data_IF_322349838778
#
_entry.id   IF_322349838778
#
_cell.length_a   1.000
_cell.length_b   1.000
_cell.length_c   1.000
_cell.angle_alpha   90.00
_cell.angle_beta   90.00
_cell.angle_gamma   90.00
#
_symmetry.space_group_name_H-M   'P 1'
#
loop_
_entity.id
_entity.type
_entity.pdbx_description
1 polymer ?
2 non-polymer ?
3 non-polymer ?
4 non-polymer ?
5 water ?
#
# COMPACT_ATOMS: atom_id res chain seq x y z
N UNK A 1 5.62 -25.31 23.39
CA UNK A 1 4.92 -26.40 22.69
C UNK A 1 3.40 -26.17 22.63
N UNK A 2 2.82 -26.15 21.43
CA UNK A 2 1.38 -25.95 21.36
C UNK A 2 0.58 -27.24 21.50
N UNK A 3 1.26 -28.40 21.44
CA UNK A 3 0.62 -29.72 21.60
C UNK A 3 -0.60 -29.88 20.70
N UNK A 4 -0.45 -29.49 19.43
CA UNK A 4 -1.50 -29.66 18.45
C UNK A 4 -2.47 -28.50 18.34
N UNK A 5 -2.55 -27.62 19.33
CA UNK A 5 -3.45 -26.49 19.27
C UNK A 5 -2.96 -25.45 18.25
N UNK A 6 -3.91 -24.69 17.70
CA UNK A 6 -3.59 -23.64 16.74
C UNK A 6 -3.37 -22.32 17.45
N UNK A 7 -2.33 -21.62 17.06
CA UNK A 7 -2.19 -20.20 17.40
C UNK A 7 -1.52 -19.54 16.21
N UNK A 8 -2.28 -18.75 15.47
CA UNK A 8 -1.78 -18.11 14.26
C UNK A 8 -1.32 -16.72 14.62
N UNK A 9 -0.13 -16.35 14.15
CA UNK A 9 0.36 -14.98 14.31
C UNK A 9 0.38 -14.36 12.93
N UNK A 10 -0.23 -13.18 12.81
CA UNK A 10 -0.24 -12.40 11.59
C UNK A 10 0.68 -11.21 11.82
N UNK A 11 1.71 -11.06 10.99
CA UNK A 11 2.61 -9.93 11.08
C UNK A 11 2.21 -8.95 9.98
N UNK A 12 1.61 -7.84 10.38
CA UNK A 12 1.18 -6.81 9.45
C UNK A 12 -0.32 -6.70 9.36
N UNK A 13 -0.86 -5.52 9.67
CA UNK A 13 -2.29 -5.32 9.62
C UNK A 13 -2.74 -4.45 8.45
N UNK A 14 -2.32 -4.81 7.25
CA UNK A 14 -2.74 -4.13 6.05
C UNK A 14 -3.96 -4.80 5.48
N UNK A 15 -4.15 -4.63 4.17
CA UNK A 15 -5.27 -5.28 3.50
C UNK A 15 -5.20 -6.80 3.70
N UNK A 16 -4.02 -7.38 3.59
CA UNK A 16 -3.91 -8.82 3.79
C UNK A 16 -4.16 -9.21 5.23
N UNK A 17 -3.52 -8.50 6.17
CA UNK A 17 -3.64 -8.87 7.57
C UNK A 17 -5.04 -8.75 8.13
N UNK A 18 -5.76 -7.66 7.80
CA UNK A 18 -7.10 -7.54 8.36
C UNK A 18 -8.04 -8.58 7.74
N UNK A 19 -7.82 -8.96 6.49
CA UNK A 19 -8.64 -10.02 5.92
C UNK A 19 -8.39 -11.34 6.63
N UNK A 20 -7.12 -11.66 6.87
CA UNK A 20 -6.80 -12.90 7.57
C UNK A 20 -7.33 -12.90 9.00
N UNK A 21 -7.15 -11.79 9.71
CA UNK A 21 -7.65 -11.72 11.09
C UNK A 21 -9.16 -11.83 11.13
N UNK A 22 -9.86 -11.16 10.21
CA UNK A 22 -11.31 -11.21 10.19
C UNK A 22 -11.80 -12.65 10.02
N UNK A 23 -11.11 -13.42 9.18
CA UNK A 23 -11.57 -14.79 8.94
C UNK A 23 -11.22 -15.71 10.10
N UNK A 24 -10.02 -15.57 10.68
CA UNK A 24 -9.68 -16.36 11.88
C UNK A 24 -10.62 -16.03 13.03
N UNK A 25 -10.94 -14.74 13.19
CA UNK A 25 -11.92 -14.35 14.20
C UNK A 25 -13.27 -15.02 13.97
N UNK A 26 -13.74 -15.05 12.72
CA UNK A 26 -15.03 -15.69 12.43
C UNK A 26 -14.99 -17.19 12.66
N UNK A 27 -13.83 -17.81 12.50
CA UNK A 27 -13.68 -19.24 12.73
C UNK A 27 -13.40 -19.59 14.17
N UNK A 28 -13.24 -18.60 15.05
CA UNK A 28 -12.87 -18.79 16.45
C UNK A 28 -11.54 -19.51 16.60
N UNK A 29 -10.60 -19.25 15.69
CA UNK A 29 -9.26 -19.83 15.76
C UNK A 29 -8.40 -18.87 16.56
N UNK A 30 -7.68 -19.33 17.59
CA UNK A 30 -6.83 -18.41 18.35
C UNK A 30 -5.79 -17.77 17.45
N UNK A 31 -5.60 -16.45 17.59
CA UNK A 31 -4.64 -15.77 16.74
C UNK A 31 -4.27 -14.44 17.37
N UNK A 32 -3.18 -13.86 16.90
CA UNK A 32 -2.77 -12.52 17.26
C UNK A 32 -2.37 -11.76 16.01
N UNK A 33 -2.97 -10.60 15.80
CA UNK A 33 -2.58 -9.71 14.72
C UNK A 33 -1.64 -8.66 15.29
N UNK A 34 -0.46 -8.52 14.69
CA UNK A 34 0.54 -7.56 15.12
C UNK A 34 0.68 -6.50 14.05
N UNK A 35 0.62 -5.23 14.45
CA UNK A 35 0.94 -4.12 13.57
C UNK A 35 1.64 -3.02 14.36
N UNK A 36 2.54 -2.29 13.70
CA UNK A 36 3.23 -1.20 14.38
C UNK A 36 2.31 -0.02 14.66
N UNK A 37 1.26 0.19 13.87
CA UNK A 37 0.31 1.28 14.08
C UNK A 37 -0.84 0.83 14.97
N UNK A 38 -1.61 1.80 15.46
CA UNK A 38 -2.85 1.47 16.18
C UNK A 38 -4.07 1.37 15.27
N UNK A 39 -3.94 1.67 13.98
CA UNK A 39 -5.08 1.61 13.08
C UNK A 39 -4.67 1.15 11.70
N UNK A 40 -5.59 0.43 11.04
CA UNK A 40 -5.47 0.08 9.63
C UNK A 40 -5.50 1.33 8.76
N UNK A 41 -4.65 1.37 7.72
CA UNK A 41 -4.59 2.50 6.81
C UNK A 41 -5.08 2.06 5.43
N UNK A 42 -6.17 2.65 4.97
CA UNK A 42 -6.69 2.39 3.62
C UNK A 42 -5.85 3.22 2.66
N UNK A 43 -4.64 2.74 2.38
CA UNK A 43 -3.67 3.62 1.75
C UNK A 43 -3.97 3.85 0.27
N UNK A 44 -4.90 3.08 -0.30
CA UNK A 44 -5.36 3.37 -1.66
C UNK A 44 -5.93 4.78 -1.74
N UNK A 45 -6.43 5.30 -0.62
CA UNK A 45 -7.03 6.64 -0.59
C UNK A 45 -6.11 7.69 -0.01
N UNK A 46 -4.83 7.37 0.19
CA UNK A 46 -3.92 8.29 0.87
C UNK A 46 -3.70 9.58 0.08
N UNK A 47 -3.73 9.51 -1.26
CA UNK A 47 -3.50 10.72 -2.03
C UNK A 47 -4.71 11.64 -1.99
N UNK A 48 -5.92 11.10 -2.08
CA UNK A 48 -7.11 11.90 -1.84
C UNK A 48 -7.12 12.50 -0.43
N UNK A 49 -6.64 11.75 0.55
CA UNK A 49 -6.53 12.29 1.91
C UNK A 49 -5.46 13.35 2.02
N UNK A 50 -4.61 13.49 1.02
CA UNK A 50 -3.63 14.57 0.98
C UNK A 50 -4.14 15.86 0.36
N UNK A 51 -5.35 15.87 -0.22
CA UNK A 51 -5.83 17.05 -0.92
C UNK A 51 -7.22 17.50 -0.46
N UNK A 52 -7.96 16.64 0.26
CA UNK A 52 -9.35 16.94 0.61
C UNK A 52 -9.50 17.10 2.11
N UNK A 53 -9.86 18.32 2.56
CA UNK A 53 -10.05 18.57 3.97
C UNK A 53 -11.10 17.61 4.54
N UNK A 54 -10.80 17.03 5.69
CA UNK A 54 -11.75 16.19 6.41
C UNK A 54 -11.84 14.76 5.93
N UNK A 55 -11.07 14.37 4.91
CA UNK A 55 -11.18 13.03 4.36
C UNK A 55 -10.34 12.01 5.12
N UNK A 56 -9.22 12.45 5.71
CA UNK A 56 -8.27 11.50 6.28
C UNK A 56 -8.90 10.62 7.33
N UNK A 57 -9.89 11.12 8.07
CA UNK A 57 -10.52 10.31 9.11
C UNK A 57 -11.30 9.14 8.57
N UNK A 58 -11.62 9.13 7.27
CA UNK A 58 -12.22 7.98 6.62
C UNK A 58 -11.21 6.92 6.20
N UNK A 59 -9.91 7.18 6.36
CA UNK A 59 -8.88 6.27 5.87
C UNK A 59 -8.12 5.51 6.98
N UNK A 60 -8.45 5.72 8.26
CA UNK A 60 -7.79 5.01 9.36
C UNK A 60 -8.85 4.35 10.22
N UNK A 61 -8.68 3.07 10.52
CA UNK A 61 -9.68 2.27 11.24
C UNK A 61 -9.01 1.57 12.41
N UNK A 62 -9.48 1.86 13.64
CA UNK A 62 -8.87 1.29 14.85
C UNK A 62 -8.86 -0.24 14.84
N UNK A 63 -7.68 -0.83 15.08
CA UNK A 63 -7.59 -2.30 15.17
C UNK A 63 -8.28 -2.81 16.42
N UNK A 64 -8.06 -2.13 17.55
CA UNK A 64 -8.55 -2.66 18.82
C UNK A 64 -10.06 -2.70 18.83
N UNK A 65 -10.72 -1.76 18.15
CA UNK A 65 -12.18 -1.75 18.17
C UNK A 65 -12.75 -3.00 17.52
N UNK A 66 -12.09 -3.48 16.46
CA UNK A 66 -12.56 -4.65 15.74
C UNK A 66 -12.07 -5.95 16.37
N UNK A 67 -10.80 -5.99 16.78
CA UNK A 67 -10.16 -7.23 17.16
C UNK A 67 -9.85 -7.39 18.64
N UNK A 68 -9.89 -6.31 19.43
CA UNK A 68 -9.81 -6.40 20.91
C UNK A 68 -8.54 -7.13 21.31
N UNK A 69 -8.60 -8.17 22.16
CA UNK A 69 -7.38 -8.82 22.62
C UNK A 69 -6.72 -9.68 21.57
N UNK A 70 -7.30 -9.84 20.39
CA UNK A 70 -6.60 -10.51 19.30
C UNK A 70 -5.65 -9.58 18.56
N UNK A 71 -5.52 -8.35 19.00
CA UNK A 71 -4.61 -7.39 18.39
C UNK A 71 -3.57 -6.93 19.40
N UNK A 72 -2.33 -6.84 18.94
CA UNK A 72 -1.21 -6.35 19.73
C UNK A 72 -0.43 -5.37 18.88
N UNK A 73 -0.29 -4.13 19.33
CA UNK A 73 0.55 -3.16 18.63
C UNK A 73 2.02 -3.42 18.93
N UNK A 74 2.87 -3.35 17.91
CA UNK A 74 4.29 -3.53 18.13
C UNK A 74 5.05 -3.69 16.85
N UNK A 75 6.38 -3.61 16.96
CA UNK A 75 7.29 -3.68 15.83
C UNK A 75 7.98 -5.03 15.84
N UNK A 76 7.79 -5.81 14.78
CA UNK A 76 8.44 -7.12 14.72
C UNK A 76 9.86 -6.94 14.21
N UNK A 77 10.82 -7.48 14.94
CA UNK A 77 12.24 -7.30 14.61
C UNK A 77 12.90 -8.58 14.12
N UNK A 78 12.34 -9.75 14.41
CA UNK A 78 12.86 -10.98 13.88
C UNK A 78 11.88 -12.11 14.06
N UNK A 79 12.16 -13.22 13.38
CA UNK A 79 11.40 -14.46 13.51
C UNK A 79 12.37 -15.55 13.94
N UNK A 80 12.05 -16.23 15.04
CA UNK A 80 12.86 -17.33 15.58
C UNK A 80 12.27 -18.64 15.04
N UNK A 81 12.82 -19.10 13.91
CA UNK A 81 12.25 -20.27 13.24
C UNK A 81 12.48 -21.56 14.02
N UNK A 82 13.56 -21.63 14.81
CA UNK A 82 13.84 -22.86 15.55
C UNK A 82 12.83 -23.05 16.68
N UNK A 83 12.52 -22.00 17.43
CA UNK A 83 11.57 -22.07 18.53
C UNK A 83 10.20 -21.53 18.13
N UNK A 84 9.95 -21.29 16.85
CA UNK A 84 8.67 -20.82 16.32
C UNK A 84 8.13 -19.66 17.14
N UNK A 85 8.80 -18.52 17.06
CA UNK A 85 8.53 -17.36 17.90
C UNK A 85 8.64 -16.08 17.07
N UNK A 86 7.72 -15.14 17.28
CA UNK A 86 7.76 -13.83 16.62
C UNK A 86 8.35 -12.84 17.61
N UNK A 87 9.50 -12.26 17.24
CA UNK A 87 10.26 -11.41 18.16
C UNK A 87 9.85 -9.96 17.97
N UNK A 88 9.40 -9.33 19.05
CA UNK A 88 9.00 -7.93 19.04
C UNK A 88 10.14 -7.06 19.56
N UNK A 89 10.17 -5.82 19.08
CA UNK A 89 11.01 -4.81 19.70
C UNK A 89 10.55 -4.59 21.15
N UNK A 90 11.52 -4.52 22.06
CA UNK A 90 11.26 -4.51 23.49
C UNK A 90 11.53 -5.83 24.17
N UNK A 91 11.71 -6.91 23.40
CA UNK A 91 12.07 -8.19 23.95
C UNK A 91 10.96 -9.23 23.98
N UNK A 92 9.70 -8.80 23.86
CA UNK A 92 8.58 -9.73 23.94
C UNK A 92 8.57 -10.67 22.75
N UNK A 93 8.01 -11.87 22.96
CA UNK A 93 7.99 -12.89 21.93
C UNK A 93 6.60 -13.49 21.84
N UNK A 94 6.18 -13.83 20.61
CA UNK A 94 4.88 -14.43 20.37
C UNK A 94 5.02 -15.82 19.77
N UNK A 95 4.63 -16.88 20.46
CA UNK A 95 4.72 -18.22 19.88
C UNK A 95 3.62 -18.46 18.85
N UNK A 96 3.94 -19.29 17.85
CA UNK A 96 2.97 -19.57 16.81
C UNK A 96 3.02 -21.02 16.37
N UNK A 97 1.86 -21.57 16.05
CA UNK A 97 1.81 -22.81 15.29
C UNK A 97 1.86 -22.52 13.80
N UNK A 98 1.30 -21.39 13.38
CA UNK A 98 1.30 -20.98 11.99
C UNK A 98 1.56 -19.49 11.93
N UNK A 99 2.31 -19.07 10.92
CA UNK A 99 2.73 -17.68 10.76
C UNK A 99 2.25 -17.17 9.42
N UNK A 100 1.61 -15.99 9.43
CA UNK A 100 1.20 -15.31 8.21
C UNK A 100 1.96 -14.01 8.15
N UNK A 101 2.79 -13.87 7.12
CA UNK A 101 3.58 -12.66 6.95
C UNK A 101 2.86 -11.77 5.93
N UNK A 102 2.54 -10.55 6.35
CA UNK A 102 1.70 -9.66 5.57
C UNK A 102 2.21 -8.23 5.75
N UNK A 103 3.51 -8.05 5.51
CA UNK A 103 4.22 -6.84 5.88
C UNK A 103 4.16 -5.73 4.85
N UNK A 104 3.60 -5.97 3.66
CA UNK A 104 3.39 -4.88 2.72
C UNK A 104 4.69 -4.20 2.28
N UNK A 105 4.59 -2.89 2.01
CA UNK A 105 5.68 -2.11 1.45
C UNK A 105 5.86 -0.80 2.20
N UNK A 106 7.04 -0.21 2.07
CA UNK A 106 7.33 1.12 2.56
C UNK A 106 7.67 2.05 1.41
N UNK A 107 7.52 3.33 1.66
CA UNK A 107 7.81 4.32 0.66
C UNK A 107 7.56 5.67 1.27
N UNK A 108 7.74 6.71 0.48
CA UNK A 108 7.60 8.08 1.00
C UNK A 108 6.15 8.43 1.35
N UNK A 109 6.01 9.21 2.41
CA UNK A 109 4.76 9.92 2.65
C UNK A 109 4.52 10.90 1.50
N UNK A 110 3.25 11.12 1.08
CA UNK A 110 1.97 10.65 1.65
C UNK A 110 1.49 9.31 1.13
N UNK A 111 2.10 8.74 0.09
CA UNK A 111 1.57 7.52 -0.50
C UNK A 111 1.63 6.31 0.41
N UNK A 112 2.55 6.30 1.38
CA UNK A 112 2.64 5.27 2.40
C UNK A 112 2.79 5.93 3.77
N UNK A 113 2.28 5.26 4.80
CA UNK A 113 2.35 5.79 6.16
C UNK A 113 2.67 4.61 7.08
N UNK A 114 3.91 4.53 7.54
CA UNK A 114 4.31 3.45 8.44
C UNK A 114 5.09 4.02 9.61
N UNK A 115 4.41 4.87 10.36
CA UNK A 115 4.96 5.48 11.56
C UNK A 115 4.27 4.86 12.76
N UNK A 116 5.04 4.63 13.82
CA UNK A 116 4.40 4.27 15.08
C UNK A 116 3.72 5.52 15.60
N UNK A 117 2.40 5.43 15.75
CA UNK A 117 1.60 6.63 15.89
C UNK A 117 0.23 6.25 16.43
N UNK A 118 -0.41 7.22 17.01
CA UNK A 118 -1.81 7.07 17.37
C UNK A 118 -2.67 7.40 16.16
N UNK A 119 -3.95 6.99 16.25
CA UNK A 119 -4.88 7.26 15.16
C UNK A 119 -5.04 8.76 14.91
N UNK A 120 -5.07 9.59 15.96
CA UNK A 120 -5.29 11.01 15.69
C UNK A 120 -4.04 11.68 15.15
N UNK A 121 -2.85 11.22 15.54
CA UNK A 121 -1.64 11.78 14.94
C UNK A 121 -1.56 11.43 13.46
N UNK A 122 -1.96 10.19 13.10
CA UNK A 122 -1.96 9.76 11.70
C UNK A 122 -2.91 10.60 10.86
N UNK A 123 -4.14 10.79 11.35
CA UNK A 123 -5.11 11.63 10.64
C UNK A 123 -4.59 13.06 10.52
N UNK A 124 -4.01 13.60 11.60
CA UNK A 124 -3.44 14.94 11.55
C UNK A 124 -2.29 15.07 10.55
N UNK A 125 -1.47 14.03 10.38
CA UNK A 125 -0.40 14.10 9.40
C UNK A 125 -0.97 14.34 8.00
N UNK A 126 -2.08 13.69 7.67
CA UNK A 126 -2.72 13.93 6.38
C UNK A 126 -3.41 15.30 6.37
N UNK A 127 -4.07 15.70 7.46
CA UNK A 127 -4.67 17.04 7.46
C UNK A 127 -3.61 18.12 7.33
N UNK A 128 -2.42 17.91 7.91
CA UNK A 128 -1.34 18.88 7.72
C UNK A 128 -0.88 18.92 6.28
N UNK A 129 -0.84 17.76 5.63
CA UNK A 129 -0.48 17.70 4.22
C UNK A 129 -1.47 18.50 3.39
N UNK A 130 -2.76 18.34 3.66
CA UNK A 130 -3.77 19.13 2.95
C UNK A 130 -3.47 20.62 3.09
N UNK A 131 -3.15 21.05 4.30
CA UNK A 131 -2.83 22.46 4.52
C UNK A 131 -1.59 22.90 3.74
N UNK A 132 -0.57 22.05 3.63
CA UNK A 132 0.60 22.42 2.82
C UNK A 132 0.20 22.61 1.36
N UNK A 133 -0.59 21.66 0.82
CA UNK A 133 -1.04 21.79 -0.55
C UNK A 133 -1.86 23.07 -0.73
N UNK A 134 -2.75 23.34 0.22
CA UNK A 134 -3.61 24.54 0.10
C UNK A 134 -2.80 25.82 0.13
N UNK A 135 -1.71 25.85 0.88
CA UNK A 135 -0.90 27.06 0.94
C UNK A 135 -0.08 27.28 -0.33
N UNK A 136 0.13 26.24 -1.14
CA UNK A 136 1.14 26.25 -2.19
C UNK A 136 0.50 26.50 -3.55
N UNK A 137 0.87 27.62 -4.19
CA UNK A 137 0.39 27.87 -5.55
C UNK A 137 1.10 26.98 -6.57
N UNK A 138 2.40 26.74 -6.39
CA UNK A 138 3.21 25.93 -7.30
C UNK A 138 3.62 24.64 -6.60
N UNK A 139 3.42 23.50 -7.26
CA UNK A 139 3.68 22.20 -6.64
C UNK A 139 4.41 21.32 -7.66
N UNK A 140 5.44 20.62 -7.19
CA UNK A 140 6.14 19.63 -8.01
C UNK A 140 5.89 18.24 -7.43
N UNK A 141 5.46 17.32 -8.29
CA UNK A 141 5.39 15.90 -7.96
C UNK A 141 6.55 15.20 -8.65
N UNK A 142 7.34 14.46 -7.88
CA UNK A 142 8.53 13.76 -8.40
C UNK A 142 8.20 12.28 -8.54
N UNK A 143 8.23 11.78 -9.77
CA UNK A 143 8.06 10.37 -10.06
C UNK A 143 6.71 10.14 -10.72
N UNK A 144 6.71 9.63 -11.95
CA UNK A 144 5.49 9.49 -12.72
C UNK A 144 5.09 8.05 -12.92
N UNK A 145 5.31 7.23 -11.89
CA UNK A 145 4.68 5.93 -11.82
C UNK A 145 3.20 6.13 -11.54
N UNK A 146 2.53 5.03 -11.19
CA UNK A 146 1.10 5.14 -10.99
C UNK A 146 0.75 6.04 -9.79
N UNK A 147 1.57 6.05 -8.74
CA UNK A 147 1.28 6.96 -7.62
C UNK A 147 1.41 8.42 -8.04
N UNK A 148 2.49 8.77 -8.74
CA UNK A 148 2.71 10.16 -9.08
C UNK A 148 1.67 10.72 -10.03
N UNK A 149 1.23 9.93 -11.01
CA UNK A 149 0.20 10.42 -11.92
C UNK A 149 -1.11 10.63 -11.18
N UNK A 150 -1.42 9.73 -10.24
CA UNK A 150 -2.61 9.95 -9.42
C UNK A 150 -2.48 11.19 -8.54
N UNK A 151 -1.30 11.37 -7.93
CA UNK A 151 -1.08 12.54 -7.07
C UNK A 151 -1.26 13.84 -7.84
N UNK A 152 -0.59 13.96 -8.98
CA UNK A 152 -0.72 15.16 -9.80
C UNK A 152 -2.17 15.39 -10.22
N UNK A 153 -2.87 14.33 -10.60
CA UNK A 153 -4.25 14.50 -11.05
C UNK A 153 -5.15 14.91 -9.90
N UNK A 154 -4.92 14.36 -8.70
CA UNK A 154 -5.75 14.73 -7.56
C UNK A 154 -5.62 16.20 -7.25
N UNK A 155 -4.38 16.72 -7.24
CA UNK A 155 -4.16 18.13 -6.94
C UNK A 155 -4.87 19.01 -7.96
N UNK A 156 -4.66 18.74 -9.26
CA UNK A 156 -5.24 19.63 -10.27
C UNK A 156 -6.77 19.50 -10.36
N UNK A 157 -7.32 18.34 -9.98
CA UNK A 157 -8.79 18.22 -9.96
C UNK A 157 -9.42 18.97 -8.80
N UNK A 158 -8.82 18.88 -7.61
CA UNK A 158 -9.34 19.60 -6.46
C UNK A 158 -9.01 21.10 -6.51
N UNK A 159 -7.88 21.46 -7.11
CA UNK A 159 -7.40 22.85 -7.11
C UNK A 159 -6.95 23.24 -8.51
N UNK A 160 -7.90 23.45 -9.42
CA UNK A 160 -7.49 23.74 -10.81
C UNK A 160 -6.67 25.01 -10.93
N UNK A 161 -6.75 25.90 -9.95
CA UNK A 161 -6.00 27.15 -10.02
C UNK A 161 -4.52 27.00 -9.65
N UNK A 162 -4.10 25.85 -9.15
CA UNK A 162 -2.68 25.66 -8.80
C UNK A 162 -1.89 25.22 -10.04
N UNK A 163 -0.58 25.44 -9.99
CA UNK A 163 0.33 25.06 -11.06
C UNK A 163 1.04 23.79 -10.63
N UNK A 164 0.85 22.71 -11.38
CA UNK A 164 1.37 21.41 -11.00
C UNK A 164 2.30 20.90 -12.08
N UNK A 165 3.50 20.50 -11.69
CA UNK A 165 4.47 19.91 -12.59
C UNK A 165 4.80 18.52 -12.08
N UNK A 166 4.74 17.55 -12.98
CA UNK A 166 5.13 16.17 -12.67
C UNK A 166 6.45 15.89 -13.39
N UNK A 167 7.47 15.50 -12.65
CA UNK A 167 8.78 15.21 -13.21
C UNK A 167 9.02 13.71 -13.15
N UNK A 168 9.31 13.11 -14.28
CA UNK A 168 9.40 11.65 -14.38
C UNK A 168 10.65 11.27 -15.17
N UNK A 169 11.36 10.24 -14.71
CA UNK A 169 12.64 9.89 -15.33
C UNK A 169 12.50 9.08 -16.61
N UNK A 170 11.31 8.57 -16.91
CA UNK A 170 11.15 7.71 -18.08
C UNK A 170 10.39 8.46 -19.16
N UNK A 171 10.30 7.84 -20.35
CA UNK A 171 9.59 8.48 -21.45
C UNK A 171 8.09 8.37 -21.29
N UNK A 172 7.59 7.24 -20.79
CA UNK A 172 6.16 6.99 -20.63
C UNK A 172 5.80 6.88 -19.15
N UNK A 173 4.53 7.11 -18.86
CA UNK A 173 4.03 7.20 -17.49
C UNK A 173 3.46 5.89 -16.99
N UNK A 174 3.45 5.74 -15.67
CA UNK A 174 2.86 4.58 -14.99
C UNK A 174 3.53 3.27 -15.41
N UNK A 175 2.96 2.15 -14.96
CA UNK A 175 3.66 0.87 -14.98
C UNK A 175 3.95 0.38 -16.38
N UNK A 176 5.15 -0.16 -16.56
CA UNK A 176 5.53 -0.73 -17.85
C UNK A 176 4.64 -1.91 -18.23
N UNK A 177 4.08 -2.61 -17.24
CA UNK A 177 3.25 -3.78 -17.54
C UNK A 177 1.92 -3.40 -18.16
N UNK A 178 1.50 -2.14 -18.04
CA UNK A 178 0.20 -1.76 -18.55
C UNK A 178 0.17 -1.78 -20.06
N UNK A 179 -1.02 -1.98 -20.61
CA UNK A 179 -1.26 -1.80 -22.03
C UNK A 179 -0.74 -0.43 -22.47
N UNK A 180 -0.04 -0.34 -23.60
CA UNK A 180 0.36 0.99 -24.11
C UNK A 180 -0.81 1.96 -24.24
N UNK A 181 -2.01 1.48 -24.61
CA UNK A 181 -3.18 2.36 -24.71
C UNK A 181 -3.51 3.01 -23.38
N UNK A 182 -3.36 2.27 -22.28
CA UNK A 182 -3.61 2.83 -20.97
C UNK A 182 -2.59 3.90 -20.64
N UNK A 183 -1.32 3.61 -20.89
CA UNK A 183 -0.25 4.54 -20.54
C UNK A 183 -0.37 5.84 -21.33
N UNK A 184 -0.76 5.74 -22.60
CA UNK A 184 -0.90 6.96 -23.40
C UNK A 184 -2.12 7.77 -22.96
N UNK A 185 -3.22 7.10 -22.59
CA UNK A 185 -4.38 7.84 -22.13
C UNK A 185 -4.11 8.55 -20.80
N UNK A 186 -3.31 7.93 -19.92
CA UNK A 186 -2.89 8.60 -18.68
C UNK A 186 -2.20 9.92 -19.01
N UNK A 187 -1.29 9.89 -19.98
CA UNK A 187 -0.61 11.13 -20.39
C UNK A 187 -1.60 12.17 -20.89
N UNK A 188 -2.56 11.75 -21.72
CA UNK A 188 -3.48 12.73 -22.32
C UNK A 188 -4.38 13.35 -21.27
N UNK A 189 -4.83 12.55 -20.30
CA UNK A 189 -5.70 13.09 -19.25
C UNK A 189 -4.93 14.13 -18.44
N UNK A 190 -3.69 13.80 -18.04
CA UNK A 190 -2.91 14.77 -17.28
C UNK A 190 -2.73 16.08 -18.05
N UNK A 191 -2.37 15.98 -19.33
CA UNK A 191 -2.18 17.20 -20.11
C UNK A 191 -3.47 18.01 -20.21
N UNK A 192 -4.61 17.34 -20.45
CA UNK A 192 -5.89 18.05 -20.52
C UNK A 192 -6.26 18.70 -19.19
N UNK A 193 -5.84 18.12 -18.06
CA UNK A 193 -6.06 18.75 -16.76
C UNK A 193 -5.15 19.95 -16.51
N UNK A 194 -4.16 20.17 -17.36
CA UNK A 194 -3.23 21.28 -17.18
C UNK A 194 -1.98 20.95 -16.40
N UNK A 195 -1.74 19.68 -16.07
CA UNK A 195 -0.48 19.30 -15.43
C UNK A 195 0.63 19.48 -16.44
N UNK A 196 1.72 20.13 -16.01
CA UNK A 196 2.93 20.23 -16.83
C UNK A 196 3.75 18.96 -16.66
N UNK A 197 4.17 18.37 -17.76
CA UNK A 197 4.93 17.12 -17.73
C UNK A 197 6.38 17.40 -18.11
N UNK A 198 7.30 16.94 -17.28
CA UNK A 198 8.74 16.95 -17.57
C UNK A 198 9.17 15.49 -17.61
N UNK A 199 9.15 14.88 -18.80
CA UNK A 199 9.47 13.48 -18.97
C UNK A 199 10.94 13.29 -19.36
N UNK A 200 11.43 12.08 -19.13
CA UNK A 200 12.84 11.73 -19.33
C UNK A 200 13.77 12.68 -18.57
N UNK A 201 13.40 13.02 -17.34
CA UNK A 201 14.24 13.87 -16.50
C UNK A 201 14.24 13.33 -15.08
N UNK A 202 15.40 13.33 -14.45
CA UNK A 202 15.55 12.85 -13.08
C UNK A 202 15.84 14.03 -12.16
N UNK A 203 15.01 14.20 -11.14
CA UNK A 203 15.31 15.24 -10.16
C UNK A 203 16.61 14.85 -9.46
N UNK A 204 17.55 15.78 -9.43
CA UNK A 204 18.92 15.47 -9.03
C UNK A 204 19.34 16.06 -7.70
N UNK A 205 18.55 16.94 -7.09
CA UNK A 205 18.97 17.54 -5.82
C UNK A 205 18.04 17.17 -4.68
N UNK A 206 17.57 15.91 -4.66
CA UNK A 206 16.56 15.48 -3.68
C UNK A 206 17.04 15.66 -2.24
N UNK A 207 18.34 15.47 -1.98
CA UNK A 207 18.84 15.65 -0.63
C UNK A 207 18.67 17.08 -0.14
N UNK A 208 18.71 18.05 -1.05
CA UNK A 208 18.67 19.46 -0.70
C UNK A 208 17.25 20.01 -0.61
N UNK A 209 16.22 19.18 -0.86
CA UNK A 209 14.86 19.70 -1.01
C UNK A 209 14.07 19.52 0.28
N UNK A 210 13.39 20.56 0.75
CA UNK A 210 12.35 20.35 1.77
C UNK A 210 11.17 19.61 1.14
N UNK A 211 10.69 18.58 1.83
CA UNK A 211 9.65 17.69 1.32
C UNK A 211 8.36 17.86 2.11
N UNK A 212 7.23 17.85 1.39
CA UNK A 212 5.89 17.89 2.01
C UNK A 212 5.70 19.13 2.88
N UNK A 213 6.33 20.24 2.53
CA UNK A 213 6.26 21.44 3.35
C UNK A 213 6.25 22.67 2.46
N UNK A 214 5.27 23.55 2.67
CA UNK A 214 5.25 24.81 1.94
C UNK A 214 6.50 25.63 2.23
N UNK A 215 7.11 26.16 1.17
CA UNK A 215 8.15 27.19 1.30
C UNK A 215 7.85 28.28 0.29
N UNK A 216 8.24 29.52 0.63
CA UNK A 216 8.07 30.61 -0.31
C UNK A 216 8.82 30.34 -1.61
N UNK A 217 9.94 29.65 -1.55
CA UNK A 217 10.74 29.36 -2.75
C UNK A 217 11.56 28.10 -2.54
N UNK A 218 11.40 27.14 -3.46
CA UNK A 218 12.22 25.93 -3.55
C UNK A 218 12.66 25.80 -5.01
N UNK A 219 13.93 25.47 -5.23
CA UNK A 219 14.44 25.25 -6.58
C UNK A 219 14.67 23.75 -6.77
N UNK A 220 13.92 23.15 -7.68
CA UNK A 220 14.08 21.75 -8.06
C UNK A 220 15.00 21.71 -9.28
N UNK A 221 16.00 20.83 -9.26
CA UNK A 221 16.94 20.67 -10.38
C UNK A 221 16.87 19.27 -10.95
N UNK A 222 17.09 19.15 -12.26
CA UNK A 222 17.14 17.85 -12.92
C UNK A 222 18.53 17.57 -13.49
N UNK A 223 18.79 16.29 -13.76
CA UNK A 223 20.07 15.89 -14.35
C UNK A 223 20.31 16.53 -15.72
N UNK A 224 19.26 16.93 -16.43
CA UNK A 224 19.44 17.61 -17.71
C UNK A 224 19.58 19.14 -17.55
N UNK A 225 19.73 19.63 -16.33
CA UNK A 225 19.89 21.06 -16.11
C UNK A 225 18.61 21.88 -16.10
N UNK A 226 17.44 21.25 -16.20
CA UNK A 226 16.20 21.99 -16.05
C UNK A 226 16.04 22.42 -14.60
N UNK A 227 15.52 23.63 -14.40
CA UNK A 227 15.28 24.17 -13.07
C UNK A 227 13.83 24.58 -12.96
N UNK A 228 13.15 24.13 -11.90
CA UNK A 228 11.75 24.45 -11.66
C UNK A 228 11.64 25.07 -10.28
N UNK A 229 11.10 26.28 -10.21
CA UNK A 229 10.80 26.91 -8.92
C UNK A 229 9.41 26.50 -8.44
N UNK A 230 9.27 26.24 -7.14
CA UNK A 230 8.01 25.71 -6.64
C UNK A 230 7.83 26.13 -5.19
N UNK A 231 6.62 25.91 -4.67
CA UNK A 231 6.37 26.07 -3.23
C UNK A 231 6.38 24.75 -2.48
N UNK A 232 6.27 23.61 -3.16
CA UNK A 232 5.99 22.35 -2.48
C UNK A 232 6.55 21.22 -3.32
N UNK A 233 7.22 20.26 -2.69
CA UNK A 233 7.74 19.08 -3.38
C UNK A 233 7.15 17.83 -2.72
N UNK A 234 6.55 16.96 -3.54
CA UNK A 234 5.99 15.69 -3.11
C UNK A 234 6.66 14.55 -3.86
N UNK A 235 7.14 13.56 -3.12
CA UNK A 235 7.86 12.43 -3.70
C UNK A 235 6.91 11.26 -3.89
N UNK A 236 6.78 10.81 -5.15
CA UNK A 236 6.15 9.54 -5.46
C UNK A 236 7.15 8.66 -6.21
N UNK A 237 8.32 8.45 -5.60
CA UNK A 237 9.49 7.92 -6.29
C UNK A 237 9.61 6.41 -6.18
N UNK A 238 8.67 5.72 -5.55
CA UNK A 238 8.66 4.27 -5.55
C UNK A 238 8.65 3.69 -4.15
N UNK A 239 8.42 2.38 -4.10
CA UNK A 239 8.30 1.67 -2.83
C UNK A 239 9.25 0.49 -2.83
N UNK A 240 9.45 -0.06 -1.63
CA UNK A 240 10.28 -1.24 -1.39
C UNK A 240 9.47 -2.20 -0.54
N UNK A 241 9.54 -3.50 -0.87
CA UNK A 241 8.87 -4.48 -0.02
C UNK A 241 9.44 -4.36 1.39
N UNK A 242 8.56 -4.40 2.38
CA UNK A 242 8.99 -4.21 3.77
C UNK A 242 9.38 -5.58 4.33
N UNK A 243 10.68 -5.88 4.28
CA UNK A 243 11.18 -7.18 4.72
C UNK A 243 11.81 -7.15 6.10
N UNK A 244 11.60 -6.06 6.87
CA UNK A 244 12.33 -5.91 8.13
C UNK A 244 12.05 -7.06 9.07
N UNK A 245 10.79 -7.46 9.20
CA UNK A 245 10.41 -8.47 10.19
C UNK A 245 11.01 -9.84 9.90
N UNK A 246 11.33 -10.14 8.65
CA UNK A 246 11.64 -11.52 8.31
C UNK A 246 12.91 -11.70 7.48
N UNK A 247 13.66 -10.64 7.17
CA UNK A 247 14.72 -10.77 6.17
C UNK A 247 15.82 -11.72 6.66
N UNK A 248 16.29 -11.55 7.89
CA UNK A 248 17.33 -12.42 8.42
C UNK A 248 16.87 -13.87 8.43
N UNK A 249 15.75 -14.14 9.11
CA UNK A 249 15.31 -15.50 9.32
C UNK A 249 15.11 -16.25 8.01
N UNK A 250 14.63 -15.57 6.98
CA UNK A 250 14.27 -16.22 5.72
C UNK A 250 15.16 -15.80 4.57
N UNK A 251 16.40 -15.39 4.86
CA UNK A 251 17.30 -14.86 3.83
C UNK A 251 17.42 -15.81 2.64
N UNK A 252 17.52 -17.12 2.90
CA UNK A 252 17.64 -18.08 1.81
C UNK A 252 16.39 -18.18 0.94
N UNK A 253 15.25 -17.68 1.42
CA UNK A 253 13.97 -17.86 0.75
C UNK A 253 13.49 -16.63 0.01
N UNK A 254 14.25 -15.54 0.06
CA UNK A 254 13.82 -14.25 -0.45
C UNK A 254 14.08 -14.14 -1.95
N UNK A 255 13.09 -13.66 -2.69
CA UNK A 255 13.32 -13.29 -4.08
C UNK A 255 14.25 -12.08 -4.12
N UNK A 256 14.64 -11.67 -5.32
CA UNK A 256 15.39 -10.43 -5.44
C UNK A 256 14.56 -9.26 -4.89
N UNK A 257 13.28 -9.17 -5.29
CA UNK A 257 12.42 -8.08 -4.88
C UNK A 257 12.29 -7.92 -3.36
N UNK A 258 12.78 -8.88 -2.56
CA UNK A 258 12.60 -8.87 -1.13
C UNK A 258 11.38 -9.62 -0.66
N UNK A 259 10.54 -10.06 -1.58
CA UNK A 259 9.42 -10.92 -1.28
C UNK A 259 9.93 -12.31 -0.87
N UNK A 260 9.01 -13.14 -0.38
CA UNK A 260 9.28 -14.53 -0.01
C UNK A 260 8.76 -15.43 -1.12
N UNK A 261 9.56 -16.42 -1.53
CA UNK A 261 9.08 -17.36 -2.53
C UNK A 261 8.02 -18.29 -1.93
N UNK A 262 7.03 -18.65 -2.74
CA UNK A 262 5.83 -19.37 -2.29
C UNK A 262 5.32 -20.24 -3.42
N UNK A 263 4.48 -21.25 -3.08
CA UNK A 263 3.86 -22.06 -4.11
C UNK A 263 2.46 -21.52 -4.40
N UNK A 264 1.67 -22.27 -5.17
CA UNK A 264 0.32 -21.83 -5.51
C UNK A 264 -0.64 -21.85 -4.31
N UNK A 265 -0.24 -22.46 -3.19
CA UNK A 265 -0.98 -22.43 -1.94
C UNK A 265 -0.52 -21.32 -1.01
N UNK A 266 0.47 -20.52 -1.43
CA UNK A 266 1.03 -19.38 -0.71
C UNK A 266 1.84 -19.77 0.52
N UNK A 267 2.19 -21.05 0.70
CA UNK A 267 3.14 -21.35 1.77
C UNK A 267 4.53 -20.96 1.32
N UNK A 268 5.35 -20.50 2.27
CA UNK A 268 6.71 -20.11 1.91
C UNK A 268 7.52 -21.37 1.63
N UNK A 269 8.23 -21.38 0.51
CA UNK A 269 9.02 -22.56 0.16
C UNK A 269 10.01 -22.85 1.29
N UNK A 270 10.13 -24.14 1.65
CA UNK A 270 10.87 -24.57 2.82
C UNK A 270 10.04 -24.67 4.09
N UNK A 271 8.75 -24.35 4.04
CA UNK A 271 7.91 -24.40 5.23
C UNK A 271 6.49 -24.79 4.82
N UNK A 272 5.81 -25.50 5.71
CA UNK A 272 4.42 -25.89 5.48
C UNK A 272 3.43 -25.05 6.26
N UNK A 273 3.88 -24.40 7.33
CA UNK A 273 3.02 -23.63 8.22
C UNK A 273 3.31 -22.14 8.19
N UNK A 274 4.09 -21.66 7.22
CA UNK A 274 4.36 -20.23 7.06
C UNK A 274 3.82 -19.79 5.71
N UNK A 275 3.06 -18.70 5.73
CA UNK A 275 2.43 -18.17 4.54
C UNK A 275 2.88 -16.73 4.35
N UNK A 276 3.00 -16.31 3.10
CA UNK A 276 3.18 -14.91 2.76
C UNK A 276 2.03 -14.48 1.88
N UNK A 277 1.51 -13.29 2.16
CA UNK A 277 0.33 -12.77 1.49
C UNK A 277 0.56 -11.31 1.17
N UNK A 278 -0.04 -10.85 0.09
CA UNK A 278 0.02 -9.44 -0.23
C UNK A 278 1.36 -9.05 -0.83
N UNK A 279 1.78 -7.79 -0.58
CA UNK A 279 2.96 -7.26 -1.26
C UNK A 279 4.22 -8.07 -0.96
N UNK A 280 4.34 -8.62 0.24
CA UNK A 280 5.54 -9.37 0.58
C UNK A 280 5.55 -10.77 0.01
N UNK A 281 4.50 -11.19 -0.69
CA UNK A 281 4.50 -12.48 -1.38
C UNK A 281 5.01 -12.35 -2.81
N UNK A 282 5.92 -13.24 -3.20
CA UNK A 282 6.47 -13.27 -4.55
C UNK A 282 5.43 -13.81 -5.53
N UNK A 283 4.32 -13.09 -5.67
CA UNK A 283 3.29 -13.50 -6.60
C UNK A 283 3.78 -13.37 -8.03
N UNK A 284 4.69 -12.42 -8.28
CA UNK A 284 5.09 -11.99 -9.62
C UNK A 284 3.95 -11.25 -10.31
N UNK A 285 2.75 -11.32 -9.73
CA UNK A 285 1.64 -10.46 -10.09
C UNK A 285 1.91 -9.05 -9.59
N UNK A 286 1.15 -8.05 -10.03
CA UNK A 286 1.32 -6.70 -9.47
C UNK A 286 0.96 -6.69 -8.00
N UNK A 287 1.50 -5.73 -7.27
CA UNK A 287 1.25 -5.65 -5.84
C UNK A 287 -0.02 -4.83 -5.65
N UNK A 288 -1.09 -5.49 -5.20
CA UNK A 288 -2.43 -4.91 -5.19
C UNK A 288 -3.13 -5.21 -3.87
N UNK A 289 -3.93 -4.26 -3.40
CA UNK A 289 -4.71 -4.48 -2.19
C UNK A 289 -5.69 -5.63 -2.36
N UNK A 290 -6.35 -5.73 -3.51
CA UNK A 290 -7.38 -6.76 -3.65
C UNK A 290 -6.76 -8.15 -3.69
N UNK A 291 -5.53 -8.26 -4.21
CA UNK A 291 -4.85 -9.55 -4.22
C UNK A 291 -4.39 -9.95 -2.81
N UNK A 292 -3.95 -8.97 -2.01
CA UNK A 292 -3.63 -9.25 -0.61
C UNK A 292 -4.82 -9.88 0.10
N UNK A 293 -6.02 -9.36 -0.13
CA UNK A 293 -7.21 -9.94 0.47
C UNK A 293 -7.47 -11.36 0.00
N UNK A 294 -7.31 -11.62 -1.31
CA UNK A 294 -7.49 -12.98 -1.81
C UNK A 294 -6.45 -13.93 -1.25
N UNK A 295 -5.18 -13.49 -1.20
CA UNK A 295 -4.14 -14.30 -0.60
C UNK A 295 -4.48 -14.66 0.85
N UNK A 296 -5.01 -13.71 1.61
CA UNK A 296 -5.33 -13.99 3.01
C UNK A 296 -6.36 -15.09 3.10
N UNK A 297 -7.38 -15.04 2.24
CA UNK A 297 -8.41 -16.08 2.25
C UNK A 297 -7.80 -17.43 1.91
N UNK A 298 -6.87 -17.46 0.96
CA UNK A 298 -6.20 -18.70 0.62
C UNK A 298 -5.34 -19.20 1.79
N UNK A 299 -4.62 -18.27 2.46
CA UNK A 299 -3.71 -18.64 3.55
C UNK A 299 -4.47 -19.22 4.74
N UNK A 300 -5.54 -18.54 5.17
CA UNK A 300 -6.29 -19.04 6.31
C UNK A 300 -6.95 -20.37 5.98
N UNK A 301 -7.48 -20.49 4.76
CA UNK A 301 -8.13 -21.72 4.33
C UNK A 301 -7.18 -22.90 4.34
N UNK A 302 -5.93 -22.72 3.91
CA UNK A 302 -5.06 -23.90 3.89
C UNK A 302 -4.48 -24.20 5.26
N UNK A 303 -4.38 -23.23 6.17
CA UNK A 303 -4.11 -23.58 7.57
C UNK A 303 -5.18 -24.55 8.09
N UNK A 304 -6.45 -24.21 7.87
CA UNK A 304 -7.54 -25.09 8.28
C UNK A 304 -7.55 -26.38 7.45
N UNK A 305 -7.50 -26.27 6.12
CA UNK A 305 -7.44 -27.46 5.27
C UNK A 305 -6.32 -28.38 5.71
N UNK A 306 -5.17 -27.82 6.08
CA UNK A 306 -4.03 -28.65 6.42
C UNK A 306 -4.28 -29.42 7.71
N UNK A 307 -4.98 -28.81 8.68
CA UNK A 307 -5.34 -29.51 9.91
C UNK A 307 -6.40 -30.59 9.64
N UNK A 308 -7.29 -30.38 8.68
CA UNK A 308 -8.29 -31.36 8.32
C UNK A 308 -7.79 -32.39 7.27
N UNK A 309 -6.48 -32.47 7.04
CA UNK A 309 -5.86 -33.30 5.99
C UNK A 309 -6.66 -33.22 4.69
N UNK A 310 -7.02 -32.01 4.30
CA UNK A 310 -7.75 -31.73 3.06
C UNK A 310 -6.82 -31.14 2.01
N UNK A 311 -7.23 -31.11 0.75
CA UNK A 311 -6.38 -30.52 -0.29
C UNK A 311 -6.45 -29.00 -0.27
N UNK A 312 -5.32 -28.40 -0.62
CA UNK A 312 -5.15 -26.96 -0.44
C UNK A 312 -5.71 -26.16 -1.62
N UNK A 313 -6.19 -24.96 -1.30
CA UNK A 313 -6.63 -24.03 -2.32
C UNK A 313 -5.43 -23.44 -3.06
N UNK A 314 -5.66 -23.07 -4.32
CA UNK A 314 -4.57 -22.62 -5.19
C UNK A 314 -4.87 -21.26 -5.79
N UNK A 315 -3.86 -20.40 -5.76
CA UNK A 315 -3.94 -19.06 -6.36
C UNK A 315 -3.50 -19.13 -7.81
N UNK A 316 -4.39 -18.76 -8.73
CA UNK A 316 -4.05 -18.78 -10.15
C UNK A 316 -4.28 -17.41 -10.77
N UNK A 317 -3.23 -16.67 -11.12
CA UNK A 317 -3.41 -15.34 -11.72
C UNK A 317 -4.14 -15.38 -13.05
N UNK A 318 -4.72 -14.24 -13.41
CA UNK A 318 -5.28 -14.00 -14.72
C UNK A 318 -4.65 -12.76 -15.33
N UNK A 319 -5.29 -12.17 -16.33
CA UNK A 319 -4.67 -10.99 -16.93
C UNK A 319 -4.67 -9.83 -15.93
N UNK A 320 -3.87 -8.82 -16.26
CA UNK A 320 -3.62 -7.70 -15.34
C UNK A 320 -4.87 -6.83 -15.19
N UNK A 321 -5.31 -6.62 -13.95
CA UNK A 321 -6.28 -5.58 -13.61
C UNK A 321 -5.53 -4.44 -12.95
N UNK A 322 -5.73 -3.23 -13.43
CA UNK A 322 -4.97 -2.09 -12.88
C UNK A 322 -5.76 -0.84 -13.23
N UNK A 323 -6.27 -0.14 -12.22
CA UNK A 323 -7.12 1.02 -12.42
C UNK A 323 -6.42 2.26 -11.88
N UNK A 324 -6.32 3.31 -12.67
CA UNK A 324 -5.71 4.55 -12.22
C UNK A 324 -6.77 5.62 -12.08
N UNK A 325 -7.01 6.09 -10.86
CA UNK A 325 -7.89 7.24 -10.72
C UNK A 325 -7.12 8.49 -11.15
N UNK A 326 -7.82 9.39 -11.79
CA UNK A 326 -7.22 10.64 -12.28
C UNK A 326 -8.04 11.78 -11.69
N UNK A 327 -7.97 11.95 -10.38
CA UNK A 327 -8.92 12.79 -9.68
C UNK A 327 -10.27 12.11 -9.56
N UNK A 328 -11.17 12.76 -8.83
CA UNK A 328 -12.44 12.10 -8.55
C UNK A 328 -13.35 11.99 -9.77
N UNK A 329 -13.05 12.70 -10.86
CA UNK A 329 -13.96 12.71 -12.01
C UNK A 329 -13.40 12.00 -13.24
N UNK A 330 -12.30 11.26 -13.13
CA UNK A 330 -11.64 10.74 -14.33
C UNK A 330 -10.81 9.53 -13.95
N UNK A 331 -10.25 8.87 -14.95
CA UNK A 331 -9.41 7.72 -14.72
C UNK A 331 -9.33 6.86 -15.96
N UNK A 332 -8.43 5.89 -15.91
CA UNK A 332 -8.32 4.93 -17.01
C UNK A 332 -7.63 3.69 -16.48
N UNK A 333 -7.76 2.58 -17.17
CA UNK A 333 -7.07 1.39 -16.70
C UNK A 333 -7.40 0.18 -17.53
N UNK A 334 -7.21 -0.97 -16.92
CA UNK A 334 -7.53 -2.25 -17.56
C UNK A 334 -8.08 -3.22 -16.53
N UNK A 335 -9.07 -4.01 -16.94
CA UNK A 335 -9.67 -5.03 -16.09
C UNK A 335 -9.41 -6.38 -16.74
N UNK A 336 -8.71 -7.25 -16.02
CA UNK A 336 -8.11 -8.48 -16.53
C UNK A 336 -7.69 -8.39 -18.00
N UNK A 337 -6.78 -7.47 -18.30
CA UNK A 337 -6.09 -7.48 -19.57
C UNK A 337 -6.74 -6.71 -20.70
N UNK A 338 -7.91 -6.13 -20.50
CA UNK A 338 -8.43 -5.26 -21.54
C UNK A 338 -8.73 -3.86 -21.03
N UNK A 339 -8.64 -2.92 -21.95
CA UNK A 339 -8.81 -1.50 -21.66
C UNK A 339 -10.20 -1.21 -21.12
N UNK A 340 -10.27 -0.41 -20.06
CA UNK A 340 -11.54 0.13 -19.61
C UNK A 340 -11.39 1.64 -19.53
N UNK A 341 -12.46 2.34 -19.86
CA UNK A 341 -12.43 3.77 -20.08
C UNK A 341 -12.68 4.61 -18.84
N UNK A 342 -12.98 5.88 -19.09
CA UNK A 342 -12.98 6.88 -18.03
C UNK A 342 -14.24 6.80 -17.19
N UNK A 343 -15.40 6.61 -17.82
CA UNK A 343 -16.63 6.42 -17.06
C UNK A 343 -16.52 5.20 -16.16
N UNK A 344 -16.02 4.07 -16.71
CA UNK A 344 -15.88 2.85 -15.92
C UNK A 344 -14.95 3.06 -14.73
N UNK A 345 -13.79 3.67 -14.94
CA UNK A 345 -12.87 3.82 -13.83
C UNK A 345 -13.41 4.83 -12.81
N UNK A 346 -14.01 5.92 -13.30
CA UNK A 346 -14.59 6.89 -12.35
C UNK A 346 -15.59 6.22 -11.41
N UNK A 347 -16.49 5.40 -11.97
CA UNK A 347 -17.49 4.75 -11.13
C UNK A 347 -16.88 3.67 -10.25
N UNK A 348 -15.94 2.89 -10.79
CA UNK A 348 -15.43 1.74 -10.05
C UNK A 348 -14.47 2.17 -8.94
N UNK A 349 -13.60 3.13 -9.23
CA UNK A 349 -12.53 3.49 -8.30
C UNK A 349 -12.52 4.97 -7.92
N UNK A 350 -12.59 5.89 -8.89
CA UNK A 350 -12.20 7.28 -8.60
C UNK A 350 -13.11 7.94 -7.58
N UNK A 351 -14.40 7.61 -7.57
CA UNK A 351 -15.34 8.33 -6.72
C UNK A 351 -15.10 8.03 -5.26
N UNK A 352 -14.96 6.74 -4.93
CA UNK A 352 -14.93 6.27 -3.55
C UNK A 352 -13.62 5.63 -3.14
N UNK A 353 -12.73 5.30 -4.08
CA UNK A 353 -11.41 4.69 -3.84
C UNK A 353 -11.51 3.45 -2.95
N UNK A 354 -12.61 2.70 -3.07
CA UNK A 354 -12.85 1.45 -2.36
C UNK A 354 -12.91 1.61 -0.84
N UNK A 355 -13.07 2.83 -0.33
CA UNK A 355 -13.00 3.07 1.11
C UNK A 355 -14.03 2.24 1.86
N UNK A 356 -15.25 2.16 1.35
CA UNK A 356 -16.30 1.46 2.10
C UNK A 356 -15.97 -0.01 2.33
N UNK A 357 -15.20 -0.64 1.44
CA UNK A 357 -14.90 -2.05 1.60
C UNK A 357 -14.07 -2.33 2.86
N UNK A 358 -13.23 -1.39 3.28
CA UNK A 358 -12.41 -1.64 4.46
C UNK A 358 -13.23 -1.47 5.73
N UNK A 359 -14.10 -0.46 5.76
CA UNK A 359 -15.01 -0.30 6.91
C UNK A 359 -15.92 -1.52 7.04
N UNK A 360 -16.35 -2.09 5.92
CA UNK A 360 -17.15 -3.31 5.96
C UNK A 360 -16.35 -4.48 6.55
N UNK A 361 -15.15 -4.73 6.02
CA UNK A 361 -14.30 -5.80 6.56
C UNK A 361 -14.12 -5.65 8.07
N UNK A 362 -13.85 -4.44 8.55
CA UNK A 362 -13.58 -4.15 9.95
C UNK A 362 -14.84 -4.07 10.79
N UNK A 363 -16.01 -4.14 10.15
CA UNK A 363 -17.31 -4.09 10.84
C UNK A 363 -17.42 -2.82 11.69
N UNK A 364 -16.99 -1.69 11.12
CA UNK A 364 -17.08 -0.40 11.77
C UNK A 364 -17.72 0.60 10.80
N UNK A 365 -18.19 1.70 11.36
CA UNK A 365 -18.77 2.75 10.57
C UNK A 365 -17.88 3.99 10.57
N UNK A 366 -17.67 4.61 9.41
CA UNK A 366 -16.72 5.71 9.34
C UNK A 366 -17.24 6.91 10.09
N UNK A 367 -16.34 7.73 10.66
CA UNK A 367 -16.78 8.93 11.39
C UNK A 367 -17.16 10.05 10.42
X LIG B 1 -4.35 -1.85 -4.86
X LIG B 1 -5.48 -2.31 -5.45
X LIG B 1 -5.79 -3.51 -5.37
X LIG B 1 -6.29 -1.52 -6.17
X LIG B 1 -6.04 -0.19 -6.35
X LIG B 1 -6.79 0.48 -7.03
X LIG B 1 -4.92 0.36 -5.70
X LIG B 1 -4.69 1.64 -5.82
X LIG B 1 -3.64 2.16 -5.16
X LIG B 1 -3.45 3.56 -5.24
X LIG B 1 -4.34 4.29 -5.97
X LIG B 1 -2.43 4.16 -4.55
X LIG B 1 -2.23 5.65 -4.61
X LIG B 1 -1.53 3.38 -3.80
X LIG B 1 -0.38 4.04 -3.08
X LIG B 1 -1.67 1.99 -3.75
X LIG B 1 -2.75 1.35 -4.41
X LIG B 1 -2.98 -0.03 -4.34
X LIG B 1 -4.09 -0.56 -4.96
X LIG B 1 -2.01 -0.91 -3.66
X LIG B 1 -2.27 -1.24 -2.23
X LIG B 1 -2.10 -0.04 -1.51
X LIG B 1 -1.21 -2.24 -1.75
X LIG B 1 -1.00 -3.26 -2.73
X LIG B 1 -1.63 -2.90 -0.44
X LIG B 1 -1.55 -1.94 0.62
X LIG B 1 -0.78 -4.09 -0.05
X LIG B 1 -1.45 -4.63 1.13
X LIG B 1 -0.60 -5.48 2.18
X LIG B 1 -1.55 -6.03 3.20
X LIG B 1 0.32 -6.40 1.44
X LIG B 1 0.33 -4.40 2.87
X LIG B 1 0.05 -2.97 3.52
X LIG B 1 1.21 -2.12 3.17
X LIG B 1 -1.34 -2.56 3.19
X LIG B 1 0.11 -3.31 5.08
X LIG B 1 1.32 -3.84 5.67
X LIG B 1 1.27 -3.55 7.15
X LIG B 1 2.37 -4.23 7.79
X LIG B 1 1.43 -2.07 7.53
X LIG B 1 0.39 -1.69 8.43
X LIG B 1 2.78 -2.03 8.26
X LIG B 1 2.86 -1.00 9.21
X LIG B 1 2.81 -3.43 8.86
X LIG B 1 4.15 -3.87 9.19
X LIG B 1 5.16 -4.08 8.29
X LIG B 1 6.28 -4.47 8.83
X LIG B 1 6.01 -4.51 10.20
X LIG B 1 6.80 -4.86 11.30
X LIG B 1 8.09 -5.22 11.19
X LIG B 1 6.22 -4.80 12.52
X LIG B 1 4.94 -4.43 12.60
X LIG B 1 4.10 -4.09 11.63
X LIG B 1 4.69 -4.15 10.44
X LIG C 1 6.97 3.24 -9.21
X LIG C 1 8.31 2.70 -8.85
X LIG C 1 6.02 2.38 -10.00
X LIG C 1 7.12 4.65 -10.05
X LIG C 1 8.09 5.45 -9.41
X LIG C 1 8.77 6.24 -10.53
X LIG C 1 9.50 7.35 -10.02
X LIG C 1 9.75 5.26 -11.22
X LIG C 1 9.46 5.17 -12.61
X LIG C 1 11.11 5.96 -11.03
X LIG C 1 11.90 5.87 -12.09
X LIG C 1 10.64 7.45 -10.84
X LIG C 1 11.65 8.24 -10.11
X LIG C 1 12.36 7.87 -8.96
X LIG C 1 13.23 8.83 -8.55
X LIG C 1 13.03 9.87 -9.48
X LIG C 1 13.62 11.13 -9.60
X LIG C 1 14.58 11.53 -8.70
X LIG C 1 13.26 11.99 -10.58
X LIG C 1 12.31 11.53 -11.45
X LIG C 1 11.66 10.34 -11.48
X LIG C 1 12.05 9.52 -10.45
X LIG C 1 6.41 3.49 -7.67
X LIG C 1 4.82 3.80 -7.47
X LIG C 1 4.66 4.03 -6.03
X LIG C 1 4.16 4.66 -8.52
X LIG C 1 3.96 2.26 -7.68
X LIG C 1 4.55 1.29 -6.88
X LIG C 1 3.64 0.03 -6.89
X LIG C 1 2.46 0.27 -6.09
X LIG C 1 3.11 -0.22 -8.32
X LIG C 1 3.98 -1.05 -8.98
X LIG C 1 1.77 -0.94 -8.05
X LIG C 1 1.93 -2.30 -7.75
X LIG C 1 1.29 -0.24 -6.76
X LIG C 1 0.32 0.88 -7.07
X LIG C 1 -0.92 0.60 -7.65
X LIG C 1 -1.78 1.61 -7.99
X LIG C 1 -3.04 1.22 -8.61
X LIG C 1 -3.50 0.06 -8.65
X LIG C 1 -3.77 2.26 -9.23
X LIG C 1 -1.46 3.06 -7.79
X LIG C 1 -0.17 3.25 -7.05
X LIG C 1 0.64 2.20 -6.75
X LIG C 1 13.36 4.86 -11.77
X LIG C 1 12.67 3.60 -11.35
X LIG C 1 14.12 5.63 -10.70
X LIG C 1 13.87 4.93 -13.17
X LIG D 1 -14.72 6.78 -22.20
X LIG D 1 -14.80 8.17 -22.59
X LIG D 1 -15.62 6.54 -21.05
X LIG D 1 -15.14 5.94 -23.32
X LIG D 1 -13.32 6.45 -21.91
#
# INVERSE_FOLDING_TARGET
PHMGALHVVIVGGGFGGIAAASQLQALNVPFMLVDMKDSFHHNVAALRASVETGFAKKTFISYSVTFKDNFRQGLVVGIDLKNQMVLLQGGEALPFSHLILATGSTGPFPGKFNEVSSQQAAIQAYEDMVRQVQRSRFIVVVGGGSAGVEMAAEIKTEYPEKEVTLIHSQVALADKELLPSVRQEVKEILLRKGVQLLLSERVSNLEELPLNEYREYIKVQTDKGTEVATNLVILCTGIKINSSAYRKAFESRLASSGALRVNEHLQVEGHSNVYAIGDCADVRTPKMAYLAGLHANIAVANIVNSVKQRPLQAYKPGALTFLLSMGRNDGVGQISGFYVGRLMVRLTKSRDLFVSTSWKTMRQSPP
6FA N1 C2 O2 N3 C4 O4 C4A N5 C5A C6 O6 C7 C7M C8 C8M C9 C9A N10 C10 C1' C2' O2' C3' O3' C4' O4' C5' O5' P O1P O2P O3P PA O1A O2A O5B C5B C4B O4B C3B O3B C2B O2B C1B N9A C8A N7A C5X C6A N6A N1A C2A N3A C4X
NDP PA O1A O2A O5B C5B C4B O4B C3B O3B C2B O2B C1B N9A C8A N7A C5A C6A N6A N1A C2A N3A C4A O3 PN O1N O2N O5D C5D C4D O4D C3D O3D C2D O2D C1D N1N C2N C3N C7N O7N N7N C4N C5N C6N P2B O1X O2X O3X
SO4 S O1 O2 O3 O4
#
